data_IF_476683033660
#
_entry.id   IF_476683033660
#
_cell.length_a   1.000
_cell.length_b   1.000
_cell.length_c   1.000
_cell.angle_alpha   90.00
_cell.angle_beta   90.00
_cell.angle_gamma   90.00
#
_symmetry.space_group_name_H-M   'P 1'
#
loop_
_entity.id
_entity.type
_entity.pdbx_description
1 polymer ?
#
# COMPACT_ATOMS: atom_id res chain seq x y z
N UNK A 1 31.07 5.63 8.03
CA UNK A 1 29.57 5.28 7.37
C UNK A 1 28.12 4.81 7.49
N UNK A 2 27.39 5.76 8.20
CA UNK A 2 26.29 4.80 8.33
C UNK A 2 25.36 4.93 6.70
N UNK A 3 25.22 3.19 6.83
CA UNK A 3 24.30 2.85 5.75
C UNK A 3 22.56 3.18 6.38
N UNK A 4 22.08 4.29 6.38
CA UNK A 4 21.09 4.05 6.54
C UNK A 4 20.00 3.12 5.83
N UNK A 5 19.43 1.81 6.35
CA UNK A 5 18.99 0.82 6.60
C UNK A 5 17.24 1.43 5.99
N UNK A 6 16.94 2.67 5.99
CA UNK A 6 15.05 3.07 5.83
C UNK A 6 14.51 2.58 4.98
N UNK A 7 14.43 1.09 5.73
CA UNK A 7 12.82 0.48 5.06
C UNK A 7 11.83 1.43 5.18
N UNK A 8 11.71 2.20 4.64
CA UNK A 8 10.43 3.27 4.55
C UNK A 8 9.16 2.16 5.40
N UNK A 9 8.52 2.67 6.62
CA UNK A 9 7.38 1.70 7.25
C UNK A 9 5.92 1.35 5.77
N UNK A 10 5.42 0.41 6.46
CA UNK A 10 4.26 0.31 5.72
C UNK A 10 3.54 1.12 5.78
N UNK A 11 2.24 2.15 4.96
CA UNK A 11 1.48 2.79 5.67
C UNK A 11 0.07 2.15 6.34
N UNK A 12 -0.30 2.06 7.05
CA UNK A 12 -1.52 1.24 7.45
C UNK A 12 -3.19 2.14 6.56
N UNK A 13 -4.12 1.20 6.72
CA UNK A 13 -5.84 1.63 5.84
C UNK A 13 -5.63 2.80 6.65
N UNK A 14 -6.22 3.98 6.57
CA UNK A 14 -7.33 5.20 7.44
C UNK A 14 -8.54 4.80 7.33
N UNK A 15 -9.53 3.75 7.45
CA UNK A 15 -10.90 4.35 7.28
C UNK A 15 -11.57 5.04 8.49
N UNK A 16 -12.52 5.69 8.10
CA UNK A 16 -13.43 6.27 9.11
C UNK A 16 -14.55 5.27 9.84
N UNK A 17 -14.74 5.55 11.04
CA UNK A 17 -15.53 4.56 11.26
C UNK A 17 -16.60 3.82 11.13
N UNK A 18 -17.54 4.31 10.09
CA UNK A 18 -18.34 3.98 9.63
C UNK A 18 -18.12 3.04 8.40
N UNK A 19 -16.83 2.77 7.88
CA UNK A 19 -16.15 1.67 7.12
C UNK A 19 -15.33 0.81 7.67
N UNK A 20 -15.19 1.01 8.94
CA UNK A 20 -14.02 0.26 9.62
C UNK A 20 -14.64 -1.42 9.05
N UNK A 21 -15.74 -2.17 9.05
CA UNK A 21 -16.18 -3.37 8.62
C UNK A 21 -15.35 -3.93 7.47
N UNK A 22 -15.10 -2.43 6.31
CA UNK A 22 -14.31 -2.61 4.98
C UNK A 22 -12.91 -2.93 5.33
N UNK A 23 -12.46 -2.66 6.23
CA UNK A 23 -10.85 -2.43 6.31
C UNK A 23 -10.34 -3.43 5.95
N UNK A 24 -10.34 -4.79 6.35
CA UNK A 24 -9.92 -6.40 6.07
C UNK A 24 -9.78 -6.67 4.82
N UNK A 25 -11.19 -6.48 4.25
CA UNK A 25 -11.39 -6.54 2.92
C UNK A 25 -10.81 -5.73 2.03
N UNK A 26 -11.04 -4.24 2.11
CA UNK A 26 -9.89 -3.49 0.96
C UNK A 26 -8.17 -3.79 1.37
N UNK A 27 -8.06 -4.31 2.92
CA UNK A 27 -6.58 -4.29 2.96
C UNK A 27 -6.30 -5.75 2.08
N UNK A 28 -7.40 -6.64 2.09
CA UNK A 28 -7.13 -8.52 1.03
C UNK A 28 -6.31 -7.87 -0.01
N UNK A 29 -7.36 -6.88 -0.35
CA UNK A 29 -7.85 -6.54 -2.49
C UNK A 29 -6.25 -5.82 -2.85
N UNK A 30 -5.87 -4.93 -1.44
CA UNK A 30 -4.53 -4.08 -2.10
C UNK A 30 -4.12 -5.34 -2.39
N UNK A 31 -3.48 -5.83 -1.26
CA UNK A 31 -2.59 -7.37 -0.89
C UNK A 31 -2.42 -7.71 -2.33
N UNK A 32 -3.44 -8.06 -3.08
CA UNK A 32 -3.71 -9.00 -3.99
C UNK A 32 -3.18 -8.46 -5.23
N UNK A 33 -3.74 -6.94 -5.23
CA UNK A 33 -2.90 -6.33 -6.26
C UNK A 33 -1.69 -5.92 -6.25
N UNK A 34 -1.24 -5.64 -5.27
CA UNK A 34 0.36 -5.04 -5.27
C UNK A 34 0.95 -6.56 -5.45
N UNK A 35 0.85 -7.73 -4.91
CA UNK A 35 1.19 -8.97 -5.45
C UNK A 35 1.22 -9.37 -6.87
N UNK A 36 -0.08 -9.13 -7.57
CA UNK A 36 -0.16 -9.52 -9.05
C UNK A 36 0.39 -8.53 -9.83
N UNK A 37 0.79 -7.04 -9.26
CA UNK A 37 1.65 -6.09 -10.28
C UNK A 37 3.13 -6.42 -10.09
N UNK A 38 3.44 -6.61 -8.65
CA UNK A 38 5.16 -6.97 -8.43
C UNK A 38 5.85 -8.08 -9.09
N UNK A 39 4.70 -8.85 -9.25
CA UNK A 39 5.06 -10.04 -9.92
C UNK A 39 5.11 -9.91 -11.59
N UNK A 40 4.38 -9.63 -12.04
CA UNK A 40 4.80 -9.26 -13.50
C UNK A 40 5.41 -8.13 -13.43
N UNK A 41 5.72 -7.29 -12.76
CA UNK A 41 6.81 -6.34 -13.09
C UNK A 41 7.98 -7.02 -12.79
N UNK A 42 8.34 -7.88 -11.81
CA UNK A 42 9.69 -8.79 -11.66
C UNK A 42 10.08 -9.50 -12.79
N UNK A 43 8.95 -10.27 -12.97
CA UNK A 43 8.98 -11.15 -14.41
C UNK A 43 9.84 -10.00 -15.73
N UNK A 44 8.94 -9.49 -15.84
CA UNK A 44 9.53 -8.40 -17.04
C UNK A 44 10.70 -7.60 -17.01
N UNK A 45 10.58 -7.07 -16.27
CA UNK A 45 12.02 -6.26 -15.90
C UNK A 45 13.33 -7.10 -15.30
N UNK A 46 13.04 -8.23 -14.83
CA UNK A 46 14.19 -8.97 -14.14
C UNK A 46 14.40 -8.31 -12.60
N UNK A 47 13.97 -7.98 -12.74
CA UNK A 47 13.71 -7.11 -11.01
C UNK A 47 14.94 -8.45 -10.17
N UNK A 48 15.72 -7.76 -9.40
CA UNK A 48 16.82 -7.81 -8.56
C UNK A 48 15.91 -8.25 -7.20
N UNK A 49 15.87 -9.49 -5.84
CA UNK A 49 15.14 -9.46 -4.78
C UNK A 49 14.88 -8.41 -4.27
N UNK A 50 15.92 -7.47 -4.22
CA UNK A 50 15.78 -6.19 -3.23
C UNK A 50 14.95 -5.00 -4.28
N UNK A 51 15.19 -4.74 -5.30
CA UNK A 51 14.24 -3.74 -6.16
C UNK A 51 12.65 -4.37 -6.06
N UNK A 52 12.85 -5.98 -6.15
CA UNK A 52 10.92 -6.65 -6.11
C UNK A 52 10.85 -6.07 -4.97
N UNK A 53 11.16 -6.32 -3.51
CA UNK A 53 10.62 -5.71 -2.08
C UNK A 53 10.76 -4.44 -1.92
N UNK A 54 11.17 -3.10 -2.83
CA UNK A 54 11.50 -2.25 -2.71
C UNK A 54 9.79 -1.99 -3.76
N UNK A 55 9.95 -2.04 -4.86
CA UNK A 55 8.83 -2.10 -5.57
C UNK A 55 7.39 -2.57 -4.64
N UNK A 56 7.42 -3.64 -3.80
CA UNK A 56 6.22 -3.62 -3.46
C UNK A 56 6.30 -3.09 -2.19
N UNK A 57 6.76 -2.57 -1.71
CA UNK A 57 6.67 -1.32 -0.67
C UNK A 57 6.08 -0.42 -1.00
N UNK A 58 6.48 0.19 -2.28
CA UNK A 58 6.38 1.78 -2.83
C UNK A 58 5.01 1.14 -3.15
N UNK A 59 4.54 0.37 -3.94
CA UNK A 59 3.15 0.35 -4.90
C UNK A 59 1.92 -0.07 -3.43
N UNK A 60 2.59 -0.81 -2.04
CA UNK A 60 1.67 -0.51 -1.28
C UNK A 60 1.53 0.54 -0.65
N UNK A 61 2.12 1.19 -0.08
CA UNK A 61 2.66 2.90 0.42
C UNK A 61 1.35 3.48 -0.33
N UNK A 62 1.94 3.97 -1.84
CA UNK A 62 1.18 4.76 -2.57
C UNK A 62 -0.38 4.40 -2.54
N UNK A 63 -0.71 3.03 -3.01
CA UNK A 63 -2.46 2.64 -2.87
C UNK A 63 -2.92 2.74 -2.15
N UNK A 64 -2.70 2.61 -0.41
CA UNK A 64 -2.74 3.20 0.51
C UNK A 64 -3.12 4.41 0.94
N UNK A 65 -2.02 5.16 0.49
CA UNK A 65 -2.22 6.69 0.68
C UNK A 65 -2.94 6.70 -0.36
N UNK A 66 -3.23 6.67 -1.33
CA UNK A 66 -4.44 6.88 -2.55
C UNK A 66 -6.20 6.64 -2.24
N UNK A 67 -6.08 5.63 -1.25
CA UNK A 67 -7.47 4.82 -0.75
C UNK A 67 -7.93 5.80 0.42
N UNK A 68 -6.33 6.25 1.12
CA UNK A 68 -6.80 7.03 2.53
C UNK A 68 -7.23 8.18 1.96
N UNK A 69 -7.30 9.01 0.89
CA UNK A 69 -7.35 10.57 0.45
C UNK A 69 -8.70 10.26 -0.32
N UNK A 70 -8.86 8.93 -1.14
CA UNK A 70 -10.08 9.28 -1.15
C UNK A 70 -11.16 9.15 -0.39
N UNK A 71 -10.75 8.71 0.73
CA UNK A 71 -11.91 8.05 1.92
C UNK A 71 -12.35 9.37 2.82
N UNK A 72 -10.98 10.31 2.78
CA UNK A 72 -11.02 11.38 3.42
C UNK A 72 -12.51 12.33 3.66
N UNK A 73 -12.51 12.48 2.57
CA UNK A 73 -13.24 13.93 2.20
C UNK A 73 -14.76 13.27 2.21
N UNK A 74 -14.51 11.90 2.40
CA UNK A 74 -15.97 11.33 2.73
C UNK A 74 -16.83 10.48 4.44
N UNK A 75 -15.71 10.72 5.54
CA UNK A 75 -15.69 11.18 6.47
C UNK A 75 -16.95 11.39 7.03
N UNK A 76 -18.03 11.38 7.92
CA UNK A 76 -18.91 12.58 8.50
C UNK A 76 -18.35 13.37 9.30
N UNK A 77 -17.41 13.45 9.69
CA UNK A 77 -16.56 14.57 10.29
C UNK A 77 -16.20 15.75 9.99
N UNK A 78 -16.74 16.16 8.66
CA UNK A 78 -17.08 17.09 8.45
C UNK A 78 -18.19 17.99 7.41
N UNK A 79 -19.23 17.61 8.47
CA UNK A 79 -20.72 18.23 8.30
C UNK A 79 -20.63 18.77 9.84
#
# INVERSE_FOLDING_TARGET
MAICNSKTPLRSLELPNEFEDLSGLLQTDLKVIVSALVDRAGERLLLTRRETQQLRRTLWNNLTQAVNDAVEPLSADRR
#
